data_IF_822858917946
#
_entry.id   IF_822858917946
#
_cell.length_a   1.000
_cell.length_b   1.000
_cell.length_c   1.000
_cell.angle_alpha   90.00
_cell.angle_beta   90.00
_cell.angle_gamma   90.00
#
_symmetry.space_group_name_H-M   'P 1'
#
loop_
_entity.id
_entity.type
_entity.pdbx_description
1 polymer ?
#
# COMPACT_ATOMS: atom_id res chain seq x y z
N UNK A 1 -65.41 31.21 -31.50
CA UNK A 1 -63.93 30.86 -29.67
C UNK A 1 -64.19 29.36 -29.93
N UNK A 2 -65.26 27.94 -29.64
CA UNK A 2 -65.28 26.94 -29.75
C UNK A 2 -64.51 26.36 -30.90
N UNK A 3 -64.09 26.79 -31.97
CA UNK A 3 -63.33 26.24 -33.16
C UNK A 3 -62.20 26.73 -33.09
N UNK A 4 -61.46 27.34 -32.11
CA UNK A 4 -60.20 28.01 -31.99
C UNK A 4 -59.73 27.21 -30.91
N UNK A 5 -60.62 26.21 -29.83
CA UNK A 5 -60.32 25.81 -28.59
C UNK A 5 -59.87 24.34 -29.18
N UNK A 6 -60.69 23.71 -30.47
CA UNK A 6 -60.24 22.46 -30.78
C UNK A 6 -58.86 22.47 -31.86
N UNK A 7 -58.44 23.46 -32.27
CA UNK A 7 -57.21 23.81 -33.01
C UNK A 7 -56.51 23.36 -32.03
N UNK A 8 -56.73 24.17 -31.05
CA UNK A 8 -55.48 24.19 -29.99
C UNK A 8 -55.05 23.40 -29.11
N UNK A 9 -56.70 22.38 -29.17
CA UNK A 9 -56.42 20.84 -28.23
C UNK A 9 -55.48 20.03 -29.45
N UNK A 10 -56.12 20.14 -30.45
CA UNK A 10 -55.07 18.98 -32.01
C UNK A 10 -53.87 18.86 -32.00
N UNK A 11 -53.46 20.91 -31.65
CA UNK A 11 -51.99 21.00 -32.00
C UNK A 11 -51.45 20.83 -30.64
N UNK A 12 -51.91 20.61 -29.28
CA UNK A 12 -51.25 20.04 -28.25
C UNK A 12 -51.32 18.75 -27.76
N UNK A 13 -51.91 17.94 -28.77
CA UNK A 13 -51.69 16.56 -28.95
C UNK A 13 -50.43 16.00 -29.61
N UNK A 14 -50.53 16.43 -30.76
CA UNK A 14 -49.15 16.44 -31.63
C UNK A 14 -48.04 16.53 -31.27
N UNK A 15 -47.74 17.67 -30.83
CA UNK A 15 -46.56 18.09 -29.72
C UNK A 15 -46.43 17.19 -28.61
N UNK A 16 -47.68 16.87 -27.31
CA UNK A 16 -46.94 15.46 -26.78
C UNK A 16 -46.42 14.26 -28.09
N UNK A 17 -46.97 14.08 -28.34
CA UNK A 17 -46.95 12.78 -29.47
C UNK A 17 -45.83 12.58 -29.96
N UNK A 18 -45.20 13.93 -30.55
CA UNK A 18 -43.97 14.01 -30.69
C UNK A 18 -42.68 14.54 -30.01
N UNK A 19 -42.96 14.33 -28.73
CA UNK A 19 -42.09 14.75 -27.65
C UNK A 19 -41.57 13.32 -27.21
N UNK A 20 -42.43 12.02 -27.46
CA UNK A 20 -41.79 10.87 -27.01
C UNK A 20 -40.58 11.34 -27.99
N UNK A 21 -39.53 11.45 -28.48
CA UNK A 21 -38.53 10.80 -28.77
C UNK A 21 -38.00 9.23 -27.97
N UNK A 22 -38.11 8.59 -28.21
CA UNK A 22 -37.28 6.95 -27.81
C UNK A 22 -36.07 7.58 -27.81
N UNK A 23 -35.69 7.64 -26.66
CA UNK A 23 -34.70 7.67 -26.12
C UNK A 23 -33.62 6.22 -26.50
N UNK A 24 -32.54 6.36 -27.32
CA UNK A 24 -32.02 5.22 -28.13
C UNK A 24 -31.53 4.66 -26.97
N UNK A 25 -32.21 3.72 -26.28
CA UNK A 25 -30.85 2.73 -25.62
C UNK A 25 -30.17 2.03 -26.20
N UNK A 26 -29.11 2.74 -26.93
CA UNK A 26 -27.89 2.25 -27.21
C UNK A 26 -27.20 1.98 -25.70
N UNK A 27 -27.59 0.51 -25.04
CA UNK A 27 -26.74 0.07 -24.05
C UNK A 27 -25.01 0.84 -24.29
N UNK A 28 -25.10 1.60 -23.10
CA UNK A 28 -23.48 1.88 -23.15
C UNK A 28 -22.67 0.64 -22.85
N UNK A 29 -22.25 0.15 -23.50
CA UNK A 29 -21.06 -0.96 -23.15
C UNK A 29 -20.22 -0.58 -22.38
N UNK A 30 -19.93 -0.41 -21.08
CA UNK A 30 -18.84 0.19 -20.84
C UNK A 30 -17.57 -0.16 -20.92
N UNK A 31 -16.68 0.66 -21.48
CA UNK A 31 -15.31 0.43 -21.88
C UNK A 31 -14.75 -0.43 -21.15
N UNK A 32 -14.07 -1.82 -21.32
CA UNK A 32 -13.68 -2.50 -20.42
C UNK A 32 -12.53 -1.29 -19.55
N UNK A 33 -13.04 -1.76 -18.52
CA UNK A 33 -11.58 -0.90 -17.24
C UNK A 33 -10.50 -1.31 -17.90
N UNK A 34 -9.39 -0.70 -17.78
CA UNK A 34 -7.94 -0.92 -18.13
C UNK A 34 -6.97 -1.56 -17.17
N UNK A 35 -6.84 -2.91 -17.69
CA UNK A 35 -6.24 -3.80 -16.96
C UNK A 35 -4.85 -2.83 -16.47
N UNK A 36 -4.33 -3.15 -15.19
CA UNK A 36 -3.97 -2.64 -14.17
C UNK A 36 -2.80 -3.69 -14.22
N UNK A 37 -1.76 -3.76 -14.62
CA UNK A 37 -0.49 -4.65 -15.31
C UNK A 37 0.63 -4.88 -14.21
N UNK A 38 0.47 -3.54 -13.24
CA UNK A 38 1.25 -3.09 -12.56
C UNK A 38 0.76 -4.49 -11.11
N UNK A 39 -0.35 -4.37 -11.32
CA UNK A 39 -0.89 -5.37 -9.81
C UNK A 39 -0.60 -6.77 -10.18
N UNK A 40 -0.22 -7.39 -11.62
CA UNK A 40 -0.37 -8.60 -12.01
C UNK A 40 0.52 -9.80 -10.78
N UNK A 41 1.40 -9.18 -10.37
CA UNK A 41 1.81 -9.76 -8.71
C UNK A 41 0.82 -10.24 -7.82
N UNK A 42 0.34 -9.76 -7.56
CA UNK A 42 -1.00 -9.75 -6.60
C UNK A 42 -1.97 -10.52 -7.03
N UNK A 43 -2.43 -10.97 -8.38
CA UNK A 43 -3.43 -12.12 -8.94
C UNK A 43 -3.70 -13.79 -7.44
N UNK A 44 -2.64 -13.95 -7.24
CA UNK A 44 -2.39 -15.51 -6.38
C UNK A 44 -2.17 -14.50 -4.93
N UNK A 45 -2.69 -15.57 -3.87
CA UNK A 45 -2.25 -15.47 -2.42
C UNK A 45 -1.24 -15.80 -2.43
N UNK A 46 -0.01 -15.48 -1.49
CA UNK A 46 0.88 -16.16 -1.19
C UNK A 46 1.50 -15.86 0.06
N UNK A 47 0.98 -17.22 0.45
CA UNK A 47 1.01 -17.32 1.94
C UNK A 47 2.70 -18.45 1.85
N UNK A 48 3.30 -17.72 3.13
CA UNK A 48 5.14 -18.59 3.04
C UNK A 48 4.72 -19.31 4.23
N UNK A 49 6.24 -19.97 4.65
CA UNK A 49 5.91 -20.90 5.49
C UNK A 49 5.69 -20.34 6.89
N UNK A 50 4.92 -20.77 8.15
CA UNK A 50 5.29 -20.52 9.13
C UNK A 50 6.75 -19.76 10.03
N UNK A 51 6.85 -18.60 10.57
CA UNK A 51 7.82 -18.15 10.79
C UNK A 51 7.97 -17.05 12.58
N UNK A 52 8.58 -17.24 13.22
CA UNK A 52 8.15 -16.43 14.41
C UNK A 52 8.29 -15.26 14.10
N UNK A 53 9.17 -14.89 12.97
CA UNK A 53 9.18 -13.55 12.17
C UNK A 53 8.78 -12.95 11.00
N UNK A 54 7.77 -12.05 10.89
CA UNK A 54 7.24 -12.02 9.17
C UNK A 54 6.53 -10.65 9.25
N UNK A 55 5.69 -10.42 8.04
CA UNK A 55 5.25 -9.52 7.69
C UNK A 55 4.10 -10.23 7.35
N UNK A 56 2.80 -9.66 7.23
CA UNK A 56 1.70 -10.41 6.73
C UNK A 56 0.37 -9.43 6.40
N UNK A 57 -0.64 -9.59 5.60
CA UNK A 57 -1.89 -8.45 5.10
C UNK A 57 -2.92 -9.14 4.23
N UNK A 58 -3.58 -8.52 4.11
CA UNK A 58 -4.69 -8.62 2.62
C UNK A 58 -4.03 -7.20 1.68
N UNK A 59 -3.83 -7.69 0.69
CA UNK A 59 -3.33 -6.63 -0.45
C UNK A 59 -4.42 -6.80 -1.61
N UNK A 60 -4.88 -5.65 -1.83
CA UNK A 60 -6.25 -6.01 -2.56
C UNK A 60 -7.49 -6.84 -2.15
N UNK A 61 -7.17 -6.93 -1.04
CA UNK A 61 -8.04 -8.76 -0.74
C UNK A 61 -7.62 -9.69 -0.29
N UNK A 62 -6.11 -9.45 -0.73
CA UNK A 62 -5.50 -11.00 -1.20
C UNK A 62 -4.36 -11.13 -0.17
N UNK A 63 -4.09 -12.36 0.45
CA UNK A 63 -3.56 -12.62 1.68
C UNK A 63 -2.15 -12.92 1.08
N UNK A 64 -0.91 -12.15 1.59
CA UNK A 64 0.58 -12.48 1.17
C UNK A 64 0.74 -12.18 3.11
N UNK A 65 1.73 -13.12 3.35
CA UNK A 65 2.85 -13.57 4.28
C UNK A 65 4.46 -13.62 3.62
N UNK A 66 5.08 -12.71 4.14
CA UNK A 66 6.49 -12.35 3.92
C UNK A 66 6.76 -12.58 5.23
N UNK A 67 7.52 -14.16 5.08
CA UNK A 67 8.34 -14.99 6.21
C UNK A 67 10.16 -14.85 5.70
N UNK A 68 10.69 -14.98 4.46
CA UNK A 68 11.75 -14.46 3.97
C UNK A 68 12.68 -13.66 4.17
N UNK A 69 14.18 -13.70 4.20
CA UNK A 69 15.04 -12.48 4.15
C UNK A 69 15.54 -12.05 3.30
N UNK A 70 16.39 -11.63 2.69
CA UNK A 70 16.61 -11.30 1.57
C UNK A 70 18.21 -12.08 1.58
N UNK A 71 18.59 -12.72 0.58
CA UNK A 71 19.66 -13.25 0.51
C UNK A 71 19.66 -14.53 1.76
N UNK A 72 19.41 -14.66 2.50
CA UNK A 72 19.02 -16.11 3.20
C UNK A 72 17.86 -16.97 3.52
N UNK A 73 18.04 -18.10 3.17
CA UNK A 73 17.04 -18.70 3.16
C UNK A 73 16.01 -18.98 4.97
N UNK A 74 16.53 -18.55 5.92
CA UNK A 74 16.03 -19.26 7.40
C UNK A 74 17.44 -18.47 8.02
N UNK A 75 18.00 -17.59 7.56
CA UNK A 75 19.23 -16.58 8.73
C UNK A 75 18.07 -15.29 8.77
N UNK A 76 17.49 -14.92 10.20
CA UNK A 76 17.05 -13.82 10.71
C UNK A 76 18.38 -12.62 9.95
N UNK A 77 19.37 -13.17 9.97
CA UNK A 77 20.66 -12.27 10.60
C UNK A 77 21.15 -11.27 9.15
N UNK A 78 19.94 -10.43 8.48
CA UNK A 78 20.27 -9.71 7.95
C UNK A 78 19.98 -8.53 7.86
N UNK A 79 21.34 -7.37 8.02
CA UNK A 79 21.73 -6.12 7.80
C UNK A 79 20.47 -5.48 8.10
N UNK A 80 20.04 -5.57 6.99
CA UNK A 80 18.77 -5.06 6.83
C UNK A 80 17.32 -4.84 7.66
N UNK A 81 17.26 -5.51 8.61
CA UNK A 81 16.31 -5.53 10.21
C UNK A 81 17.73 -4.98 10.90
N UNK A 82 17.60 -3.83 10.95
CA UNK A 82 18.73 -2.80 11.57
C UNK A 82 17.73 -1.63 12.45
N UNK A 83 18.25 -1.43 13.69
CA UNK A 83 18.23 -0.10 14.24
C UNK A 83 18.89 0.66 13.80
N UNK A 84 19.01 2.01 13.05
CA UNK A 84 20.25 3.33 13.37
C UNK A 84 19.44 4.09 14.21
N UNK A 85 21.08 4.66 15.21
CA UNK A 85 20.91 5.73 16.30
C UNK A 85 21.57 6.77 15.70
N UNK A 86 21.13 7.65 15.73
CA UNK A 86 21.74 9.29 15.60
C UNK A 86 21.46 9.97 16.65
N UNK A 87 22.48 9.88 17.80
CA UNK A 87 22.47 10.65 19.12
C UNK A 87 22.46 11.88 18.91
N UNK A 88 23.34 12.55 17.63
CA UNK A 88 23.05 13.50 17.91
C UNK A 88 22.47 14.35 17.10
N UNK A 89 21.08 14.28 16.83
CA UNK A 89 20.35 14.53 16.41
C UNK A 89 18.49 13.73 16.94
N UNK A 90 19.11 12.75 17.77
CA UNK A 90 17.97 12.55 18.71
C UNK A 90 17.43 11.58 16.98
N UNK A 91 17.83 11.04 16.34
CA UNK A 91 16.68 10.43 15.31
C UNK A 91 16.98 8.82 15.19
N UNK A 92 16.36 7.97 15.44
CA UNK A 92 15.98 6.96 15.53
C UNK A 92 15.52 6.41 13.70
N UNK A 93 16.26 5.45 13.19
CA UNK A 93 15.87 4.58 11.79
C UNK A 93 15.40 3.25 11.91
N UNK A 94 14.35 2.76 12.08
CA UNK A 94 14.37 1.13 12.11
C UNK A 94 14.16 0.44 10.44
N UNK A 95 14.69 -0.40 10.22
CA UNK A 95 14.29 -0.80 8.55
C UNK A 95 13.61 -2.18 8.58
N UNK A 96 13.02 -2.73 8.53
CA UNK A 96 12.45 -3.72 8.92
C UNK A 96 11.94 -4.68 7.46
N UNK A 97 12.28 -5.67 6.67
CA UNK A 97 12.74 -5.59 5.39
C UNK A 97 12.28 -7.53 5.44
N UNK A 98 11.72 -7.75 4.89
CA UNK A 98 10.79 -9.33 4.18
C UNK A 98 10.94 -9.55 2.66
N UNK A 99 10.48 -10.72 2.40
CA UNK A 99 10.57 -11.36 1.10
C UNK A 99 9.04 -12.53 1.64
N UNK A 100 8.93 -12.63 0.32
CA UNK A 100 7.57 -13.79 0.12
C UNK A 100 8.80 -15.43 -0.24
N UNK A 101 8.33 -16.29 0.36
CA UNK A 101 8.82 -17.64 0.30
C UNK A 101 9.46 -17.84 -1.07
N UNK A 102 9.20 -17.46 -2.24
CA UNK A 102 9.79 -17.26 -3.72
C UNK A 102 10.24 -15.94 -3.82
N UNK A 103 11.06 -15.29 -3.62
CA UNK A 103 11.57 -13.90 -3.32
C UNK A 103 11.61 -13.20 -4.68
N UNK A 104 9.85 -13.28 -4.92
CA UNK A 104 9.61 -12.29 -5.98
C UNK A 104 8.69 -11.10 -5.84
N UNK A 105 9.23 -10.73 -4.65
CA UNK A 105 8.19 -9.72 -3.73
C UNK A 105 8.82 -9.56 -2.77
N UNK A 106 9.22 -8.03 -2.44
CA UNK A 106 9.87 -7.46 -1.38
C UNK A 106 8.61 -6.55 -0.47
N UNK A 107 8.79 -6.67 0.68
CA UNK A 107 8.52 -6.09 1.58
C UNK A 107 8.83 -5.29 2.80
N UNK A 108 9.35 -3.76 2.58
CA UNK A 108 9.77 -2.83 3.58
C UNK A 108 9.07 -1.87 4.21
N UNK A 109 9.12 -2.26 5.55
CA UNK A 109 8.88 -0.60 6.66
C UNK A 109 9.65 0.00 6.87
N UNK A 110 9.78 0.92 7.14
CA UNK A 110 10.88 2.09 7.10
C UNK A 110 9.75 2.93 8.19
N UNK A 111 10.72 3.10 9.76
CA UNK A 111 10.27 3.99 10.64
C UNK A 111 10.73 5.31 10.91
N UNK A 112 11.04 6.30 10.75
CA UNK A 112 12.28 7.54 11.20
C UNK A 112 11.48 8.01 11.96
N UNK A 113 11.88 7.83 13.16
CA UNK A 113 11.51 9.13 14.03
C UNK A 113 12.45 9.53 15.63
N UNK A 114 12.15 10.04 16.13
CA UNK A 114 12.94 10.51 17.39
C UNK A 114 12.12 9.72 18.76
N UNK A 115 13.55 9.39 19.23
CA UNK A 115 13.08 8.33 20.74
C UNK A 115 12.49 7.41 20.37
N UNK A 116 12.59 6.17 19.35
CA UNK A 116 11.63 5.40 19.05
C UNK A 116 11.33 4.20 20.49
N UNK A 117 12.80 3.86 20.51
CA UNK A 117 12.56 2.83 21.70
C UNK A 117 12.50 3.94 23.14
N UNK A 118 12.35 4.76 23.48
CA UNK A 118 11.48 5.13 24.79
C UNK A 118 10.19 5.72 24.95
N UNK A 119 9.58 5.06 23.76
CA UNK A 119 7.90 5.70 23.63
C UNK A 119 6.98 4.60 24.85
N UNK A 120 6.07 4.92 25.04
CA UNK A 120 4.73 4.53 25.37
C UNK A 120 4.19 3.72 24.58
N UNK A 121 4.16 2.36 24.24
CA UNK A 121 4.01 1.38 23.67
C UNK A 121 2.17 1.11 24.23
N UNK A 122 1.13 0.77 23.13
CA UNK A 122 1.29 1.21 21.71
C UNK A 122 1.36 2.61 21.61
N UNK A 123 1.66 2.88 20.68
CA UNK A 123 1.60 3.94 19.87
C UNK A 123 1.53 4.05 18.13
N UNK A 124 1.09 5.65 18.01
CA UNK A 124 0.70 4.97 16.39
C UNK A 124 1.61 6.24 15.71
N UNK A 125 1.70 6.10 14.19
CA UNK A 125 2.13 6.36 13.47
C UNK A 125 1.82 7.56 12.11
N UNK A 126 1.44 8.79 12.24
CA UNK A 126 1.69 9.87 13.14
C UNK A 126 1.34 10.28 14.36
N UNK A 127 1.83 10.42 14.72
CA UNK A 127 1.61 10.82 16.48
C UNK A 127 1.06 12.08 16.54
N UNK A 128 -0.16 12.22 17.08
CA UNK A 128 -0.81 13.24 17.45
C UNK A 128 -0.27 14.22 18.38
N UNK A 129 -0.20 15.42 17.46
CA UNK A 129 0.43 16.72 18.35
C UNK A 129 2.17 16.15 18.71
N UNK A 130 2.92 15.57 18.04
CA UNK A 130 4.34 15.83 18.25
C UNK A 130 5.13 16.79 17.08
N UNK A 131 5.95 17.26 17.67
CA UNK A 131 6.62 18.71 16.95
C UNK A 131 7.94 17.76 16.47
N UNK A 132 7.74 16.95 15.38
CA UNK A 132 8.89 16.39 15.08
C UNK A 132 8.19 15.62 13.48
N UNK A 133 9.80 15.49 12.87
CA UNK A 133 9.42 14.63 11.33
C UNK A 133 9.17 12.68 11.26
N UNK A 134 8.45 12.84 12.39
CA UNK A 134 7.85 11.13 12.24
C UNK A 134 7.65 10.48 10.94
N UNK A 135 8.26 9.95 10.39
CA UNK A 135 8.26 9.36 8.81
C UNK A 135 8.12 7.35 8.91
N UNK A 136 6.98 7.23 8.33
CA UNK A 136 6.93 6.12 7.95
C UNK A 136 6.61 5.50 6.61
N UNK A 137 7.83 4.81 5.79
CA UNK A 137 7.09 4.52 4.61
C UNK A 137 7.16 2.87 4.79
N UNK A 138 6.05 2.57 3.73
CA UNK A 138 6.28 1.26 3.49
C UNK A 138 6.27 0.81 1.96
N UNK A 139 7.14 0.11 1.44
CA UNK A 139 7.24 -0.04 0.00
C UNK A 139 7.20 -2.25 0.02
N UNK A 140 6.45 -1.69 -1.17
CA UNK A 140 5.88 -3.40 -1.90
C UNK A 140 6.40 -3.32 -3.00
N UNK A 141 7.82 -4.48 -3.21
CA UNK A 141 8.67 -4.41 -5.11
C UNK A 141 8.42 -5.41 -5.39
N UNK A 142 7.45 -5.80 -6.78
CA UNK A 142 7.56 -6.64 -7.61
C UNK A 142 9.26 -6.91 -7.97
N UNK A 143 9.82 -7.35 -7.54
CA UNK A 143 11.00 -7.99 -7.80
C UNK A 143 11.98 -8.49 -9.21
N UNK A 144 10.91 -9.34 -9.67
CA UNK A 144 10.61 -9.97 -11.20
C UNK A 144 10.58 -8.95 -12.38
N UNK A 145 10.04 -7.93 -12.06
CA UNK A 145 9.49 -6.74 -12.89
C UNK A 145 11.07 -5.89 -12.31
N UNK A 146 11.54 -5.77 -11.16
CA UNK A 146 12.76 -4.70 -11.35
C UNK A 146 13.40 -5.16 -11.83
N UNK A 147 14.04 -6.60 -12.04
CA UNK A 147 15.12 -6.93 -13.07
C UNK A 147 14.49 -7.07 -14.63
N UNK A 148 13.27 -6.97 -15.21
CA UNK A 148 13.24 -6.60 -16.29
C UNK A 148 13.53 -5.29 -16.75
N UNK A 149 13.02 -4.13 -15.79
CA UNK A 149 13.22 -3.11 -15.83
C UNK A 149 15.19 -2.59 -16.25
N UNK A 150 15.75 -3.14 -15.10
CA UNK A 150 17.26 -2.77 -15.02
C UNK A 150 17.91 -3.57 -16.59
N UNK A 151 17.20 -4.38 -16.80
CA UNK A 151 17.90 -5.32 -18.25
C UNK A 151 17.24 -4.58 -19.55
N UNK A 152 16.07 -3.82 -19.73
CA UNK A 152 15.43 -3.31 -20.83
C UNK A 152 15.51 -1.55 -20.72
N UNK A 153 15.97 -0.78 -19.53
CA UNK A 153 16.35 0.58 -19.73
C UNK A 153 14.45 0.97 -19.75
N UNK A 154 13.44 0.78 -19.29
CA UNK A 154 11.94 0.64 -19.53
C UNK A 154 12.19 2.27 -18.49
N UNK A 155 11.52 3.25 -18.61
CA UNK A 155 11.20 4.05 -17.59
C UNK A 155 9.92 4.01 -16.59
N UNK A 156 9.37 2.43 -16.59
CA UNK A 156 7.91 2.26 -15.83
C UNK A 156 8.49 2.33 -14.39
N UNK A 157 8.62 2.60 -13.28
CA UNK A 157 8.51 2.31 -12.01
C UNK A 157 7.37 1.89 -11.55
N UNK A 158 6.52 1.37 -12.21
CA UNK A 158 5.59 0.76 -12.40
C UNK A 158 5.43 -0.75 -11.51
N UNK A 159 6.92 -1.28 -10.89
CA UNK A 159 6.85 -2.31 -9.94
C UNK A 159 7.48 -1.77 -8.46
N UNK A 160 7.07 -0.74 -8.13
CA UNK A 160 7.51 -0.17 -6.43
C UNK A 160 6.49 -0.05 -6.17
N UNK A 161 5.82 0.01 -5.59
CA UNK A 161 4.21 0.50 -4.58
C UNK A 161 4.92 1.05 -3.17
N UNK A 162 4.77 2.63 -3.18
CA UNK A 162 4.87 3.09 -1.86
C UNK A 162 3.76 3.68 -1.11
N UNK A 163 3.90 3.64 -0.01
CA UNK A 163 3.10 4.59 0.93
C UNK A 163 3.85 5.02 2.07
N UNK A 164 3.42 6.44 2.29
CA UNK A 164 3.84 6.61 3.88
C UNK A 164 2.44 7.50 4.44
N UNK A 165 3.21 7.69 5.62
CA UNK A 165 2.56 8.71 6.88
C UNK A 165 2.35 10.24 6.28
N UNK A 166 3.39 11.04 5.41
CA UNK A 166 3.51 12.37 5.35
C UNK A 166 2.27 12.60 4.12
N UNK A 167 2.20 11.67 3.51
CA UNK A 167 0.96 11.96 2.25
C UNK A 167 -0.70 11.40 3.33
N UNK A 168 -0.85 11.30 4.09
CA UNK A 168 -1.78 10.08 5.12
C UNK A 168 -2.24 8.68 4.35
N UNK A 169 -1.30 8.10 3.27
CA UNK A 169 -1.49 7.20 3.05
C UNK A 169 -1.91 5.88 3.47
N UNK A 170 -0.81 6.00 4.72
CA UNK A 170 -0.53 4.81 5.77
C UNK A 170 -0.67 5.24 6.93
N UNK A 171 -1.28 4.52 7.86
CA UNK A 171 -1.24 4.21 9.93
C UNK A 171 -0.30 3.13 10.07
N UNK A 172 0.77 3.41 11.19
CA UNK A 172 0.96 2.43 11.57
C UNK A 172 0.97 2.10 13.20
N UNK A 173 0.97 0.89 13.63
CA UNK A 173 0.97 0.97 15.28
C UNK A 173 1.82 0.17 15.89
N UNK A 174 3.02 0.74 16.39
CA UNK A 174 4.06 -0.27 17.12
C UNK A 174 2.67 -0.58 18.41
N UNK A 175 3.12 -1.81 18.69
CA UNK A 175 2.02 -2.47 19.74
C UNK A 175 3.32 -3.05 21.09
N UNK A 176 4.75 -3.41 20.38
CA UNK A 176 5.06 -4.77 21.23
C UNK A 176 6.72 -4.73 20.81
N UNK A 177 7.33 -3.99 21.89
CA UNK A 177 9.03 -4.11 21.46
C UNK A 177 9.75 -4.76 23.05
N UNK A 178 9.74 -6.43 22.70
CA UNK A 178 10.43 -7.18 23.29
C UNK A 178 11.51 -8.15 22.58
N UNK A 179 12.79 -8.16 24.04
CA UNK A 179 13.88 -9.33 22.74
C UNK A 179 14.19 -9.02 21.93
N UNK A 180 14.56 -7.30 21.32
CA UNK A 180 14.78 -7.04 20.34
C UNK A 180 13.62 -7.15 19.02
N UNK A 181 12.79 -8.14 19.18
CA UNK A 181 11.50 -8.02 18.53
C UNK A 181 10.47 -7.06 18.63
N UNK A 182 10.33 -6.56 17.48
CA UNK A 182 9.37 -5.07 16.96
C UNK A 182 7.69 -5.85 16.64
N UNK A 183 6.76 -5.43 16.97
CA UNK A 183 5.40 -5.83 16.41
C UNK A 183 4.72 -4.36 16.65
N UNK A 184 3.79 -4.78 15.85
CA UNK A 184 2.92 -4.11 15.45
C UNK A 184 1.74 -4.31 14.35
N UNK A 185 0.81 -3.24 13.77
CA UNK A 185 0.11 -3.34 12.77
C UNK A 185 0.24 -2.29 11.88
N UNK A 186 -0.03 -2.37 10.79
CA UNK A 186 -0.35 -1.21 9.38
C UNK A 186 -1.46 -1.97 8.89
N UNK A 187 -2.21 -0.43 8.08
CA UNK A 187 -3.02 -0.09 7.13
C UNK A 187 -3.14 1.48 6.53
N UNK A 188 -3.79 1.00 5.25
CA UNK A 188 -3.82 2.05 3.99
C UNK A 188 -3.51 1.97 2.82
N UNK A 189 -3.42 2.53 1.95
CA UNK A 189 -2.74 2.51 0.51
C UNK A 189 -1.50 2.50 0.23
N UNK A 190 -0.74 1.61 -0.71
CA UNK A 190 0.51 2.09 -1.60
C UNK A 190 0.05 2.11 -2.92
N UNK A 191 0.84 3.05 -3.46
CA UNK A 191 1.02 3.37 -4.67
C UNK A 191 2.05 3.35 -5.90
N UNK A 192 2.28 3.26 -6.94
CA UNK A 192 3.00 3.35 -7.92
C UNK A 192 2.93 4.90 -8.36
N UNK A 193 3.81 5.44 -8.85
CA UNK A 193 4.11 6.82 -9.81
C UNK A 193 3.32 7.21 -10.85
N UNK A 194 3.08 5.90 -11.25
CA UNK A 194 2.13 6.03 -12.26
C UNK A 194 0.38 6.02 -11.87
N UNK A 195 0.45 5.57 -10.45
CA UNK A 195 -1.04 5.55 -10.05
C UNK A 195 -2.05 4.67 -9.81
N UNK A 196 -1.49 3.55 -9.96
CA UNK A 196 -1.86 1.95 -9.80
C UNK A 196 -1.37 2.05 -7.92
N UNK A 197 -2.79 1.52 -7.81
CA UNK A 197 -3.10 1.60 -6.14
C UNK A 197 -3.08 0.10 -5.30
N UNK A 198 -3.15 -0.38 -4.34
CA UNK A 198 -3.24 -1.31 -3.38
C UNK A 198 -3.45 -1.16 -2.37
N UNK A 199 -4.61 -1.28 -2.03
CA UNK A 199 -4.74 -1.36 -0.23
C UNK A 199 -4.61 -2.23 0.43
N UNK A 200 -4.02 -1.45 1.64
CA UNK A 200 -3.73 -3.01 2.67
C UNK A 200 -4.63 -2.81 3.72
N UNK A 201 -5.13 -4.01 3.91
CA UNK A 201 -5.97 -4.37 5.26
C UNK A 201 -5.79 -5.68 6.13
N UNK A 202 -5.79 -5.20 7.32
CA UNK A 202 -5.05 -5.98 8.61
C UNK A 202 -3.67 -6.67 8.61
N UNK A 203 -2.77 -5.33 8.20
CA UNK A 203 -1.18 -5.66 7.76
C UNK A 203 -0.69 -5.42 9.34
N UNK A 204 0.55 -7.12 9.85
CA UNK A 204 0.91 -7.25 11.00
C UNK A 204 2.58 -7.35 10.56
N UNK A 205 3.54 -6.65 11.18
CA UNK A 205 4.10 -7.34 11.43
C UNK A 205 5.18 -7.46 12.98
N UNK A 206 6.05 -8.68 12.57
CA UNK A 206 7.15 -9.48 14.23
C UNK A 206 8.21 -9.02 13.37
N UNK A 207 8.64 -8.47 13.87
CA UNK A 207 10.44 -8.53 13.18
C UNK A 207 11.03 -8.30 14.60
N UNK A 208 12.78 -9.43 14.24
CA UNK A 208 13.87 -9.25 15.04
C UNK A 208 14.65 -7.69 14.50
N UNK A 209 15.03 -7.10 15.82
CA UNK A 209 15.80 -6.03 15.12
C UNK A 209 17.75 -6.85 15.51
N UNK A 210 18.53 -7.44 14.52
CA UNK A 210 19.44 -7.79 14.57
C UNK A 210 20.49 -7.19 15.03
N UNK A 211 20.41 -6.27 14.85
CA UNK A 211 21.72 -4.62 14.87
C UNK A 211 20.88 -3.75 15.27
N UNK A 212 22.05 -2.87 16.43
CA UNK A 212 22.12 -1.69 16.76
C UNK A 212 23.04 -1.08 15.84
N UNK A 213 23.26 0.34 15.16
CA UNK A 213 23.91 0.96 14.11
C UNK A 213 24.07 2.13 14.57
N UNK A 214 25.47 2.54 15.30
CA UNK A 214 25.56 3.87 15.97
C UNK A 214 26.18 4.93 14.79
N UNK A 215 24.99 5.88 14.16
CA UNK A 215 25.43 6.97 13.14
C UNK A 215 26.53 8.17 14.47
N UNK A 216 27.39 8.05 13.27
CA UNK A 216 28.28 9.42 13.78
C UNK A 216 27.76 10.95 13.56
#
# INVERSE_FOLDING_TARGET
>A
MKSLLKIALIFAIVVLANSCRKESLIPEIPNPEPIDHAKDFLKVERIDTPSDYFITGKFDGKAITFATTPYADYDDSSDWNALFLNEGINLDQINLVRENKDRSIHLAIIISQANLLKRQLPFQIPTKNQPGSEIVDVQLINLNRMQEVEEQGSNERDFMFDGSNVNQSLQIQVTRFIDNTLEGTFEGTLSTESGSTIAVKNGRFRIKINRIIYGN
#
